data_IF_397980086093
#
_entry.id   IF_397980086093
#
_cell.length_a   1.000
_cell.length_b   1.000
_cell.length_c   1.000
_cell.angle_alpha   90.00
_cell.angle_beta   90.00
_cell.angle_gamma   90.00
#
_symmetry.space_group_name_H-M   'P 1'
#
loop_
_entity.id
_entity.type
_entity.pdbx_description
1 polymer ?
#
# COMPACT_ATOMS: atom_id res chain seq x y z
N UNK A 1 -8.51 -6.79 6.36
CA UNK A 1 -7.66 -7.84 7.13
C UNK A 1 -7.19 -7.78 8.55
N UNK A 2 -7.11 -8.45 9.63
CA UNK A 2 -6.83 -8.30 10.97
C UNK A 2 -5.56 -8.33 11.29
N UNK A 3 -4.60 -8.52 10.60
CA UNK A 3 -2.99 -8.46 11.00
C UNK A 3 -2.06 -7.93 9.59
N UNK A 4 -1.89 -6.38 9.91
CA UNK A 4 -0.55 -6.18 8.51
C UNK A 4 0.26 -6.60 9.03
N UNK A 5 1.28 -6.66 7.93
CA UNK A 5 2.98 -7.10 8.78
C UNK A 5 2.95 -6.46 7.15
N UNK A 6 4.64 -5.90 7.25
CA UNK A 6 5.27 -4.70 6.35
C UNK A 6 6.43 -5.88 5.85
N UNK A 7 6.35 -6.47 4.69
CA UNK A 7 7.17 -7.69 4.27
C UNK A 7 8.38 -6.61 3.20
N UNK A 8 7.68 -6.07 2.39
CA UNK A 8 8.28 -5.43 1.50
C UNK A 8 8.06 -3.72 1.44
N UNK A 9 9.10 -3.11 1.33
CA UNK A 9 9.42 -1.03 0.80
C UNK A 9 9.74 -1.30 -0.29
N UNK A 10 8.93 -0.57 -1.17
CA UNK A 10 9.34 0.13 -2.87
C UNK A 10 9.08 1.36 -2.71
N UNK A 11 9.81 1.90 -3.56
CA UNK A 11 9.22 3.00 -4.19
C UNK A 11 7.26 2.96 -5.31
N UNK A 12 7.16 4.25 -5.56
CA UNK A 12 6.18 4.58 -6.47
C UNK A 12 6.37 4.37 -7.62
N UNK A 13 7.77 4.74 -8.04
CA UNK A 13 8.28 4.68 -9.50
C UNK A 13 7.68 2.74 -10.17
N UNK A 14 8.87 2.28 -8.95
CA UNK A 14 8.90 1.02 -9.05
C UNK A 14 6.96 0.49 -9.08
N UNK A 15 6.68 0.49 -7.95
CA UNK A 15 5.07 0.33 -7.43
C UNK A 15 4.42 0.06 -8.78
N UNK A 16 4.61 1.40 -9.75
CA UNK A 16 3.85 1.82 -10.65
C UNK A 16 4.23 0.49 -11.63
N UNK A 17 5.33 0.41 -11.78
CA UNK A 17 6.22 -1.00 -13.25
C UNK A 17 5.22 -2.19 -12.50
N UNK A 18 4.75 -2.18 -11.96
CA UNK A 18 4.37 -3.98 -10.89
C UNK A 18 2.75 -3.95 -11.16
N UNK A 19 2.28 -2.96 -11.02
CA UNK A 19 0.44 -2.68 -10.84
C UNK A 19 0.10 -2.03 -12.52
N UNK A 20 -0.83 -2.30 -12.67
CA UNK A 20 -1.62 -1.37 -13.69
C UNK A 20 -2.24 -0.18 -13.60
N UNK A 21 -2.22 0.97 -14.52
CA UNK A 21 -2.38 2.26 -14.33
C UNK A 21 -3.61 2.36 -13.49
N UNK A 22 -4.69 1.44 -13.95
CA UNK A 22 -6.06 1.46 -13.11
C UNK A 22 -5.81 1.65 -11.69
N UNK A 23 -4.95 0.87 -11.08
CA UNK A 23 -5.07 0.34 -9.76
C UNK A 23 -4.61 2.01 -8.84
N UNK A 24 -3.68 3.17 -9.82
CA UNK A 24 -3.29 3.91 -9.18
C UNK A 24 -4.60 5.47 -9.10
N UNK A 25 -5.73 5.08 -10.21
CA UNK A 25 -6.93 6.06 -9.99
C UNK A 25 -7.86 6.20 -9.14
N UNK A 26 -7.81 6.64 -8.23
CA UNK A 26 -9.00 6.74 -7.10
C UNK A 26 -10.26 6.60 -7.86
N UNK A 27 -10.52 6.80 -9.14
CA UNK A 27 -12.01 6.63 -9.70
C UNK A 27 -12.21 5.47 -10.63
N UNK A 28 -11.53 4.66 -10.28
CA UNK A 28 -11.48 3.56 -10.88
C UNK A 28 -12.33 2.17 -10.14
N UNK A 29 -11.82 2.66 -8.38
CA UNK A 29 -12.20 2.16 -7.71
C UNK A 29 -13.93 1.79 -7.39
N UNK A 30 -14.57 0.71 -7.60
CA UNK A 30 -15.73 0.31 -7.33
C UNK A 30 -15.89 0.36 -5.99
N UNK A 31 -16.71 0.37 -4.55
CA UNK A 31 -16.16 -0.34 -3.21
C UNK A 31 -15.22 -0.55 -2.60
N UNK A 32 -14.18 0.50 -3.14
CA UNK A 32 -13.06 -0.10 -2.48
C UNK A 32 -11.92 -0.85 -3.48
N UNK A 33 -12.81 -1.49 -4.66
CA UNK A 33 -12.17 -2.69 -5.45
C UNK A 33 -11.85 -2.49 -6.80
N UNK A 34 -10.63 -2.44 -7.42
CA UNK A 34 -10.65 -2.67 -8.99
C UNK A 34 -10.28 -4.05 -9.86
N UNK A 35 -10.54 -4.47 -10.64
CA UNK A 35 -10.08 -5.76 -11.64
C UNK A 35 -9.83 -4.91 -12.93
N UNK A 36 -8.25 -5.17 -12.95
CA UNK A 36 -7.72 -4.15 -14.56
C UNK A 36 -6.94 -5.61 -15.42
N UNK A 37 -6.95 -5.85 -16.10
CA UNK A 37 -6.08 -6.89 -16.98
C UNK A 37 -5.77 -7.97 -15.70
N UNK A 38 -6.64 -8.48 -15.54
CA UNK A 38 -6.44 -9.65 -14.52
C UNK A 38 -5.67 -9.32 -12.86
N UNK A 39 -5.63 -8.53 -12.56
CA UNK A 39 -5.11 -8.38 -11.44
C UNK A 39 -6.11 -7.60 -10.30
N UNK A 40 -6.21 -7.95 -9.52
CA UNK A 40 -7.36 -7.14 -8.46
C UNK A 40 -6.57 -6.60 -7.68
N UNK A 41 -6.87 -5.47 -7.23
CA UNK A 41 -6.55 -4.29 -6.18
C UNK A 41 -7.07 -3.86 -5.50
N UNK A 42 -7.22 -3.92 -3.94
CA UNK A 42 -8.40 -3.43 -3.42
C UNK A 42 -7.46 -2.17 -1.88
N UNK A 43 -8.36 -1.04 -2.06
CA UNK A 43 -7.70 0.02 -1.34
C UNK A 43 -8.17 0.26 0.03
N UNK A 44 -7.67 0.21 1.48
CA UNK A 44 -7.80 0.42 2.41
C UNK A 44 -7.35 1.67 2.92
N UNK A 45 -8.19 2.29 3.92
CA UNK A 45 -7.81 3.35 4.85
C UNK A 45 -6.88 1.92 6.41
N UNK A 46 -6.21 2.68 6.41
CA UNK A 46 -5.45 2.21 7.96
C UNK A 46 -5.51 2.99 8.90
N UNK A 47 -6.48 2.49 10.42
CA UNK A 47 -6.08 3.52 11.30
C UNK A 47 -5.20 3.04 12.21
N UNK A 48 -3.90 3.44 12.25
CA UNK A 48 -3.42 3.27 13.34
C UNK A 48 -3.69 3.44 14.76
N UNK A 49 -3.44 2.32 15.80
CA UNK A 49 -4.00 2.46 17.25
C UNK A 49 -2.38 2.84 17.83
N UNK A 50 -2.49 2.99 19.20
CA UNK A 50 -1.38 3.64 19.90
C UNK A 50 -0.42 2.12 20.26
N UNK A 51 -0.92 0.70 19.97
CA UNK A 51 -0.68 -0.17 20.09
C UNK A 51 0.83 -0.35 18.99
N UNK A 52 0.24 0.10 17.88
CA UNK A 52 0.98 -0.14 16.87
C UNK A 52 1.73 1.15 16.06
N UNK A 53 1.78 2.17 17.26
CA UNK A 53 3.01 2.85 16.63
C UNK A 53 4.10 2.68 16.08
N UNK A 54 5.35 1.69 17.43
CA UNK A 54 6.20 1.47 16.93
C UNK A 54 6.05 0.24 15.71
N UNK A 55 5.42 -0.33 15.13
CA UNK A 55 5.49 -1.09 13.88
C UNK A 55 5.42 0.06 12.87
N UNK A 56 4.89 1.33 13.11
CA UNK A 56 4.57 2.59 11.84
C UNK A 56 6.03 3.12 12.11
N UNK A 57 6.70 3.24 12.93
CA UNK A 57 8.12 3.74 13.51
C UNK A 57 8.95 3.26 12.68
N UNK A 58 8.89 1.40 12.66
CA UNK A 58 9.92 0.61 11.61
C UNK A 58 9.52 0.97 10.20
N UNK A 59 8.66 1.19 9.97
CA UNK A 59 7.56 1.30 8.52
C UNK A 59 8.73 2.64 7.56
N UNK A 60 8.60 3.66 9.07
CA UNK A 60 9.27 4.96 8.78
C UNK A 60 10.53 5.15 8.55
N UNK A 61 11.17 4.22 9.32
CA UNK A 61 12.77 3.95 9.54
C UNK A 61 13.27 3.46 7.78
N UNK A 62 12.21 2.39 7.93
CA UNK A 62 12.53 1.56 6.32
C UNK A 62 12.33 2.43 5.16
N UNK A 63 11.63 3.01 5.15
CA UNK A 63 11.37 4.00 4.31
C UNK A 63 12.42 4.95 3.85
N UNK A 64 13.15 5.91 5.05
CA UNK A 64 14.05 6.45 5.00
C UNK A 64 15.39 6.46 4.50
N UNK A 65 15.83 4.71 4.95
CA UNK A 65 16.97 4.01 4.75
C UNK A 65 17.17 3.57 3.17
N UNK A 66 15.88 3.73 2.24
CA UNK A 66 15.35 3.52 0.74
C UNK A 66 15.50 4.38 0.25
N UNK A 67 15.70 5.58 1.05
CA UNK A 67 15.64 7.19 0.27
C UNK A 67 14.17 7.47 -0.36
N UNK A 68 12.98 6.85 0.28
CA UNK A 68 12.04 7.08 -0.41
C UNK A 68 11.36 7.67 0.31
#
# INVERSE_FOLDING_TARGET
PPNLDVNHVMGLADLRKKLPEAAFGKKNYTGHEVCFQGVYSSLYEVEISPKDQSRMDQLLEKLKEKDL
#
